data_IF_966550694928
#
_entry.id   IF_966550694928
#
_cell.length_a   1.000
_cell.length_b   1.000
_cell.length_c   1.000
_cell.angle_alpha   90.00
_cell.angle_beta   90.00
_cell.angle_gamma   90.00
#
_symmetry.space_group_name_H-M   'P 1'
#
loop_
_entity.id
_entity.type
_entity.pdbx_description
1 polymer ?
#
# COMPACT_ATOMS: atom_id res chain seq x y z
N UNK A 1 11.73 -17.39 -19.99
CA UNK A 1 12.08 -16.76 -18.67
C UNK A 1 11.76 -15.43 -18.43
N UNK A 2 10.55 -15.49 -17.60
CA UNK A 2 9.79 -13.99 -17.21
C UNK A 2 11.13 -13.44 -16.34
N UNK A 3 11.38 -12.00 -17.05
CA UNK A 3 12.50 -11.44 -16.23
C UNK A 3 11.89 -10.99 -15.04
N UNK A 4 12.51 -11.43 -13.93
CA UNK A 4 11.81 -10.37 -12.66
C UNK A 4 12.74 -9.10 -12.60
N UNK A 5 11.46 -8.42 -13.32
CA UNK A 5 11.92 -6.76 -13.35
C UNK A 5 11.38 -6.31 -12.09
N UNK A 6 12.17 -5.33 -11.16
CA UNK A 6 11.74 -4.37 -10.42
C UNK A 6 11.02 -3.07 -11.14
N UNK A 7 9.66 -2.80 -10.71
CA UNK A 7 8.48 -1.52 -11.55
C UNK A 7 8.57 -0.69 -10.23
N UNK A 8 9.16 0.30 -10.78
CA UNK A 8 8.68 2.00 -9.64
C UNK A 8 7.64 1.99 -9.44
N UNK A 9 6.73 2.30 -8.87
CA UNK A 9 5.51 2.79 -8.35
C UNK A 9 5.20 3.81 -7.70
N UNK A 10 3.98 4.98 -7.48
CA UNK A 10 3.73 6.14 -7.02
C UNK A 10 4.44 5.95 -5.70
N UNK A 11 5.24 6.84 -5.32
CA UNK A 11 5.55 7.30 -3.78
C UNK A 11 4.67 7.15 -3.06
N UNK A 12 4.98 6.54 -1.91
CA UNK A 12 4.18 6.99 -0.51
C UNK A 12 3.87 8.39 -0.13
N UNK A 13 2.70 8.62 0.40
CA UNK A 13 2.06 9.95 0.42
C UNK A 13 2.82 10.51 2.05
N UNK A 14 3.14 9.99 2.47
CA UNK A 14 3.61 9.95 3.99
C UNK A 14 5.45 8.99 3.86
N UNK A 15 6.16 10.10 4.41
CA UNK A 15 7.72 9.42 5.03
C UNK A 15 6.90 8.11 5.97
N UNK A 16 7.65 6.39 5.82
CA UNK A 16 7.12 5.71 6.84
C UNK A 16 8.34 5.15 6.95
N UNK A 17 9.15 4.75 7.62
CA UNK A 17 10.09 3.16 8.00
C UNK A 17 9.20 2.16 9.35
N UNK A 18 9.37 0.93 9.27
CA UNK A 18 9.19 0.13 9.82
C UNK A 18 7.95 -0.10 9.73
N UNK A 19 6.96 0.11 8.99
CA UNK A 19 5.41 -0.01 8.61
C UNK A 19 5.41 -1.41 8.39
N UNK A 20 4.49 -2.27 8.47
CA UNK A 20 3.43 -3.51 8.15
C UNK A 20 2.63 -3.30 6.47
N UNK A 21 2.97 -4.08 5.69
CA UNK A 21 2.94 -4.39 4.49
C UNK A 21 1.41 -5.66 3.86
N UNK A 22 0.60 -5.27 3.58
CA UNK A 22 0.11 -6.53 3.48
C UNK A 22 -1.20 -6.21 2.16
N UNK A 23 -1.32 -7.55 1.58
CA UNK A 23 -2.26 -7.38 0.51
C UNK A 23 -3.72 -7.90 0.79
N UNK A 24 -4.48 -6.78 0.51
CA UNK A 24 -6.08 -6.09 0.77
C UNK A 24 -6.87 -6.77 -0.14
N UNK A 25 -7.73 -7.99 -0.33
CA UNK A 25 -8.87 -8.06 -0.77
C UNK A 25 -9.91 -7.51 -0.39
N UNK A 26 -11.00 -6.93 -2.05
CA UNK A 26 -11.88 -6.16 -1.55
C UNK A 26 -12.75 -7.12 -2.08
N UNK A 27 -13.96 -7.76 -1.65
CA UNK A 27 -14.78 -8.64 -2.18
C UNK A 27 -16.01 -7.58 -3.34
N UNK A 28 -16.24 -8.11 -4.32
CA UNK A 28 -17.51 -7.39 -4.92
C UNK A 28 -18.99 -6.85 -3.83
N UNK A 29 -19.43 -5.60 -4.15
CA UNK A 29 -20.15 -5.47 -3.32
C UNK A 29 -21.56 -6.62 -3.49
N UNK A 30 -22.65 -7.13 -2.56
CA UNK A 30 -23.38 -7.74 -2.73
C UNK A 30 -24.25 -7.05 -4.27
N UNK A 31 -24.55 -7.65 -5.26
CA UNK A 31 -25.06 -6.95 -6.35
C UNK A 31 -24.36 -6.67 -7.51
N UNK A 32 -23.00 -6.26 -7.61
CA UNK A 32 -22.33 -5.67 -8.16
C UNK A 32 -21.48 -7.09 -8.94
N UNK A 33 -21.67 -6.45 -10.94
CA UNK A 33 -20.50 -7.80 -11.17
C UNK A 33 -19.47 -6.86 -11.03
N UNK A 34 -18.58 -7.76 -10.12
CA UNK A 34 -16.62 -7.16 -10.23
C UNK A 34 -16.11 -8.37 -9.71
N UNK A 35 -14.84 -8.17 -10.43
CA UNK A 35 -14.04 -8.93 -9.77
C UNK A 35 -13.80 -8.92 -8.28
N UNK A 36 -13.26 -9.87 -7.79
CA UNK A 36 -12.02 -9.13 -6.29
C UNK A 36 -11.05 -8.00 -6.13
N UNK A 37 -10.74 -7.38 -5.86
CA UNK A 37 -10.09 -6.15 -6.34
C UNK A 37 -9.12 -5.99 -4.88
N UNK A 38 -7.59 -6.62 -5.48
CA UNK A 38 -6.56 -6.90 -4.90
C UNK A 38 -5.72 -5.43 -4.56
N UNK A 39 -5.48 -4.64 -3.49
CA UNK A 39 -4.99 -3.48 -3.01
C UNK A 39 -3.32 -4.15 -2.02
N UNK A 40 -2.59 -3.08 -2.10
CA UNK A 40 -1.54 -3.11 -1.61
C UNK A 40 -1.68 -2.28 -0.04
N UNK A 41 -1.62 -2.81 0.93
CA UNK A 41 -2.09 -1.88 2.38
C UNK A 41 -0.28 -1.54 2.96
N UNK A 42 -0.39 -0.48 3.22
CA UNK A 42 0.54 0.00 3.99
C UNK A 42 0.35 0.32 5.09
N UNK A 43 0.51 0.06 6.77
CA UNK A 43 -0.34 0.20 7.87
C UNK A 43 0.79 0.73 8.86
N UNK A 44 0.68 1.78 9.80
CA UNK A 44 1.35 2.74 10.35
C UNK A 44 2.90 2.78 10.36
N UNK A 45 3.59 2.32 10.69
CA UNK A 45 5.23 2.86 10.89
C UNK A 45 5.32 4.26 11.79
N UNK A 46 6.61 4.69 11.59
CA UNK A 46 7.29 5.53 11.78
C UNK A 46 7.93 6.51 11.34
N UNK A 47 8.48 7.68 11.49
CA UNK A 47 9.39 8.71 11.03
C UNK A 47 10.41 9.72 11.77
N UNK A 48 11.32 10.11 11.40
CA UNK A 48 12.22 11.09 12.35
C UNK A 48 11.93 12.30 11.78
N UNK A 49 11.31 13.04 12.32
CA UNK A 49 11.69 14.60 11.89
C UNK A 49 12.05 15.52 13.12
N UNK A 50 13.55 15.95 12.85
CA UNK A 50 14.46 16.83 13.95
C UNK A 50 15.01 15.63 14.82
N UNK A 51 14.89 15.63 16.12
CA UNK A 51 14.92 14.89 16.88
C UNK A 51 13.75 13.60 17.39
N UNK A 52 12.78 14.13 17.09
CA UNK A 52 11.48 13.37 17.22
C UNK A 52 11.17 12.23 16.56
N UNK A 53 10.91 11.36 17.28
CA UNK A 53 10.39 10.11 16.48
C UNK A 53 8.30 10.23 16.62
N UNK A 54 7.91 10.33 15.18
CA UNK A 54 6.74 10.41 15.54
C UNK A 54 6.06 8.93 14.78
N UNK A 55 5.17 8.22 15.57
CA UNK A 55 4.41 6.94 14.93
C UNK A 55 3.07 7.62 14.22
N UNK A 56 2.57 6.29 13.14
CA UNK A 56 1.58 6.74 12.44
C UNK A 56 0.55 6.08 12.93
N UNK A 57 -0.18 6.74 13.37
CA UNK A 57 -1.66 5.83 13.53
C UNK A 57 -2.54 5.57 12.17
N UNK A 58 -1.71 6.11 10.85
CA UNK A 58 -2.65 6.15 9.36
C UNK A 58 -2.24 4.94 8.45
N UNK A 59 -2.87 4.29 7.69
CA UNK A 59 -2.57 3.59 6.64
C UNK A 59 -2.86 4.27 5.38
N UNK A 60 -2.13 3.67 3.98
CA UNK A 60 -2.24 3.95 2.94
C UNK A 60 -2.62 2.63 1.88
N UNK A 61 -3.10 2.78 1.10
CA UNK A 61 -4.09 1.70 0.12
C UNK A 61 -3.52 2.19 -0.97
N UNK A 62 -2.96 1.07 -1.91
CA UNK A 62 -2.57 1.08 -3.26
C UNK A 62 -3.26 0.48 -4.33
N UNK A 63 -3.72 0.73 -5.50
CA UNK A 63 -4.12 -0.27 -6.44
C UNK A 63 -3.05 -0.92 -7.09
N UNK A 64 -2.90 -2.18 -7.68
CA UNK A 64 -1.92 -3.27 -8.01
C UNK A 64 -2.00 -2.56 -9.84
N UNK A 65 -3.18 -2.79 -9.72
CA UNK A 65 -3.96 -2.39 -11.50
C UNK A 65 -3.63 -0.91 -12.14
N UNK A 66 -3.52 -0.46 -11.32
CA UNK A 66 -3.01 1.24 -11.69
C UNK A 66 -1.78 1.12 -11.75
N UNK A 67 -1.07 1.74 -13.18
CA UNK A 67 0.50 1.47 -13.41
C UNK A 67 0.81 0.22 -13.92
N UNK A 68 -0.02 -0.88 -14.98
CA UNK A 68 0.26 -1.55 -15.49
C UNK A 68 1.06 -1.94 -16.93
#
# INVERSE_FOLDING_TARGET
>A
MRERLWRVRAPLIGRRQQHAGAIVRIAAAPGQEGEEQSLIGVFGGTYKKGETWTSLASCEVYDIGQNR
#
